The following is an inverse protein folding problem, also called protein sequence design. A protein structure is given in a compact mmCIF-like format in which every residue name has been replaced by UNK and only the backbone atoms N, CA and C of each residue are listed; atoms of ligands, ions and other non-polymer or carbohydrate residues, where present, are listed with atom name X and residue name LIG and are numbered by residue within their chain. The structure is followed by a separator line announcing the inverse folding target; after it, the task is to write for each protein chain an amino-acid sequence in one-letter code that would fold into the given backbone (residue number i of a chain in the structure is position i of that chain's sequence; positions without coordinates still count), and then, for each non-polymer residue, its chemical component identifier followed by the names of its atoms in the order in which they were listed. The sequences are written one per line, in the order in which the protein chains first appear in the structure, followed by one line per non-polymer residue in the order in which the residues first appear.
data_IF_737740647018
#
_entry.id   IF_737740647018
#
_cell.length_a   1.000
_cell.length_b   1.000
_cell.length_c   1.000
_cell.angle_alpha   90.00
_cell.angle_beta   90.00
_cell.angle_gamma   90.00
#
_symmetry.space_group_name_H-M   'P 1'
#
loop_
_entity.id
_entity.type
_entity.pdbx_description
1 polymer ?
#
# COMPACT_ATOMS: atom_id res chain seq x y z
N UNK A 1 17.34 5.74 8.21
CA UNK A 1 18.10 4.75 8.41
C UNK A 1 19.26 5.11 9.30
N UNK A 2 19.10 5.99 9.79
CA UNK A 2 20.98 6.54 10.16
C UNK A 2 20.97 6.48 11.29
N UNK A 3 20.40 5.34 12.75
CA UNK A 3 20.96 4.13 13.41
C UNK A 3 21.23 2.96 13.07
N UNK A 4 23.01 3.46 13.36
CA UNK A 4 23.65 1.93 12.77
C UNK A 4 23.32 1.04 13.64
N UNK A 5 23.25 1.07 14.78
CA UNK A 5 22.90 0.43 16.18
C UNK A 5 21.86 -0.05 15.96
N UNK A 6 20.61 0.21 15.36
CA UNK A 6 19.36 -0.35 15.33
C UNK A 6 19.18 -1.46 14.19
N UNK A 7 20.16 -1.05 12.97
CA UNK A 7 19.90 -1.76 12.14
C UNK A 7 21.23 -2.72 12.68
N UNK A 8 22.16 -3.05 13.02
CA UNK A 8 23.25 -4.18 13.61
C UNK A 8 22.03 -5.18 14.52
N UNK A 9 21.29 -4.57 15.38
CA UNK A 9 20.25 -5.11 16.22
C UNK A 9 19.61 -6.00 15.33
N UNK A 10 18.81 -5.48 14.31
CA UNK A 10 17.42 -6.31 13.76
C UNK A 10 18.61 -6.76 12.78
N UNK A 11 19.68 -6.89 12.25
CA UNK A 11 20.41 -8.06 11.64
C UNK A 11 21.10 -9.15 12.60
N UNK A 12 21.21 -8.89 13.67
CA UNK A 12 21.70 -9.96 14.70
C UNK A 12 20.92 -10.89 14.58
N UNK A 13 19.31 -10.03 14.80
CA UNK A 13 18.01 -10.88 14.56
C UNK A 13 17.76 -11.51 14.09
N UNK A 14 18.00 -11.41 12.59
CA UNK A 14 17.45 -11.77 11.36
C UNK A 14 16.34 -11.23 10.70
N UNK A 15 16.32 -10.10 11.61
CA UNK A 15 14.80 -9.51 10.63
C UNK A 15 15.63 -8.55 9.69
N UNK A 16 14.65 -8.85 8.57
CA UNK A 16 14.98 -8.44 7.31
C UNK A 16 13.91 -7.16 6.64
N UNK A 17 12.65 -7.33 7.60
CA UNK A 17 11.60 -6.49 7.07
C UNK A 17 11.00 -5.07 7.81
N UNK A 18 10.80 -3.84 7.44
CA UNK A 18 10.22 -2.92 8.51
C UNK A 18 8.72 -2.50 8.43
N UNK A 19 7.92 -2.17 8.85
CA UNK A 19 8.28 -1.45 10.39
C UNK A 19 8.78 -3.08 11.06
N UNK A 20 9.44 -2.55 11.85
CA UNK A 20 9.21 -3.85 13.16
C UNK A 20 9.03 -3.02 14.80
N UNK A 21 8.57 -3.81 15.51
CA UNK A 21 8.39 -3.23 17.10
C UNK A 21 8.88 -4.49 17.70
N UNK A 22 9.84 -4.27 18.80
CA UNK A 22 10.71 -5.42 19.77
C UNK A 22 9.93 -5.13 21.19
N UNK A 23 9.50 -5.86 21.65
CA UNK A 23 8.77 -6.09 23.27
C UNK A 23 9.39 -6.17 24.14
N UNK A 24 10.23 -5.75 25.17
CA UNK A 24 10.85 -6.38 26.30
C UNK A 24 11.88 -7.68 25.52
N UNK A 25 12.66 -6.73 24.50
CA UNK A 25 13.38 -7.71 23.59
C UNK A 25 13.24 -9.91 23.61
N UNK A 26 11.77 -9.79 23.45
CA UNK A 26 11.04 -11.02 23.30
C UNK A 26 10.10 -11.73 22.10
N UNK A 27 9.26 -10.25 22.12
CA UNK A 27 8.32 -9.95 21.08
C UNK A 27 8.67 -9.78 20.12
N UNK A 28 8.70 -10.25 18.84
CA UNK A 28 9.07 -9.52 17.63
C UNK A 28 7.74 -9.51 16.70
N UNK A 29 7.25 -7.80 16.71
CA UNK A 29 6.20 -7.85 15.66
C UNK A 29 6.89 -7.32 14.53
N UNK A 30 6.49 -7.88 13.29
CA UNK A 30 7.19 -7.26 11.72
C UNK A 30 5.78 -6.70 11.49
N UNK A 31 5.60 -5.43 10.67
CA UNK A 31 4.74 -4.65 10.25
C UNK A 31 3.62 -3.81 11.39
N UNK A 32 2.76 -3.19 10.98
CA UNK A 32 1.53 -2.47 11.26
C UNK A 32 0.62 -3.29 11.83
N UNK A 33 0.56 -4.04 12.62
CA UNK A 33 -0.51 -4.89 13.08
C UNK A 33 -1.32 -4.39 14.38
N UNK A 34 -2.19 -3.69 14.17
CA UNK A 34 -3.29 -2.74 15.67
C UNK A 34 -3.42 -4.24 16.67
N UNK A 35 -4.33 -5.01 16.10
CA UNK A 35 -4.28 -5.98 16.77
C UNK A 35 -3.94 -6.91 17.60
N UNK A 36 -2.29 -6.99 16.85
CA UNK A 36 -1.42 -7.32 17.93
C UNK A 36 -0.36 -6.50 18.99
N UNK A 37 -0.27 -5.19 18.33
CA UNK A 37 0.01 -4.32 18.76
C UNK A 37 -0.40 -3.84 20.02
N UNK A 38 -1.93 -3.75 20.05
CA UNK A 38 -2.34 -2.92 21.08
C UNK A 38 -2.18 -4.28 22.41
N UNK A 39 -2.63 -6.04 22.25
CA UNK A 39 -2.53 -6.42 23.81
C UNK A 39 -1.02 -6.18 23.65
N UNK A 40 -0.04 -6.72 23.00
CA UNK A 40 1.52 -6.25 23.33
C UNK A 40 1.62 -5.23 24.30
N UNK A 41 1.22 -4.09 23.59
CA UNK A 41 0.96 -2.91 24.97
C UNK A 41 0.28 -2.86 25.75
N UNK A 42 -0.52 -3.71 26.10
CA UNK A 42 -1.39 -3.85 27.15
C UNK A 42 -2.66 -2.50 27.01
N UNK A 43 -2.81 -1.99 25.61
CA UNK A 43 -3.48 -0.63 25.66
C UNK A 43 -4.97 -1.50 25.73
N UNK A 44 -6.09 -0.91 26.14
CA UNK A 44 -7.23 -0.65 26.70
C UNK A 44 -7.99 0.09 25.22
N UNK A 45 -7.87 -0.49 24.03
CA UNK A 45 -8.27 0.13 22.90
C UNK A 45 -8.86 -0.77 22.15
N UNK A 46 -9.76 -1.25 21.00
CA UNK A 46 -10.82 -1.62 20.40
C UNK A 46 -10.25 -0.93 19.23
N UNK A 47 -9.81 -1.78 18.01
CA UNK A 47 -9.63 -1.33 16.04
C UNK A 47 -11.08 -1.67 15.91
N UNK A 48 -11.94 -1.19 15.67
CA UNK A 48 -13.49 -1.54 14.56
C UNK A 48 -13.41 -0.44 13.56
N UNK A 49 -13.15 -0.92 12.07
CA UNK A 49 -13.38 -0.63 11.15
C UNK A 49 -13.94 -0.64 10.26
N UNK A 50 -15.51 -1.11 11.17
CA UNK A 50 -16.73 -1.34 10.44
C UNK A 50 -17.43 -0.09 10.13
N UNK A 51 -17.28 0.84 10.57
CA UNK A 51 -17.87 2.41 10.51
C UNK A 51 -17.34 3.43 9.67
N UNK A 52 -15.86 2.32 9.06
CA UNK A 52 -15.20 3.37 8.15
C UNK A 52 -15.02 2.57 6.61
N UNK A 53 -15.61 1.70 6.30
CA UNK A 53 -15.84 1.35 4.71
C UNK A 53 -16.11 2.79 3.77
N UNK A 54 -17.06 3.58 4.40
CA UNK A 54 -16.82 4.97 3.49
C UNK A 54 -16.51 5.71 3.29
N UNK A 55 -15.29 5.80 4.14
CA UNK A 55 -14.36 6.79 5.00
C UNK A 55 -13.16 6.05 3.47
N UNK A 56 -13.11 5.06 3.53
CA UNK A 56 -11.95 3.87 2.88
C UNK A 56 -12.00 4.45 1.43
N UNK A 57 -13.57 4.22 1.03
CA UNK A 57 -14.05 3.97 -0.43
C UNK A 57 -13.96 5.70 -1.15
N UNK A 58 -13.89 6.44 -0.01
CA UNK A 58 -13.60 7.84 -0.35
C UNK A 58 -12.39 8.18 -0.38
N UNK A 59 -11.69 7.77 0.66
CA UNK A 59 -9.61 7.63 0.14
C UNK A 59 -9.01 6.63 -0.89
N UNK A 60 -9.30 5.99 -1.22
CA UNK A 60 -8.95 5.11 -2.82
C UNK A 60 -9.59 5.86 -3.75
N UNK A 61 -10.93 5.78 -3.69
CA UNK A 61 -11.11 6.84 -4.96
C UNK A 61 -10.16 8.06 -5.44
N UNK A 62 -9.67 9.04 -4.20
CA UNK A 62 -8.63 10.06 -4.22
C UNK A 62 -7.62 9.98 -4.45
N UNK A 63 -7.26 8.51 -3.92
CA UNK A 63 -5.61 7.90 -3.95
C UNK A 63 -5.53 7.74 -5.30
N UNK A 64 -6.18 6.64 -5.68
CA UNK A 64 -5.78 5.86 -6.76
C UNK A 64 -6.72 6.45 -8.31
N UNK A 65 -7.43 7.60 -8.21
CA UNK A 65 -7.72 8.96 -9.49
C UNK A 65 -6.12 9.67 -9.14
N UNK A 66 -5.78 10.11 -8.33
CA UNK A 66 -4.35 10.63 -8.12
C UNK A 66 -3.73 10.23 -8.83
N UNK A 67 -3.08 8.56 -8.66
CA UNK A 67 -1.91 8.17 -8.87
C UNK A 67 -2.33 7.78 -10.74
N UNK A 68 -3.46 7.88 -10.94
CA UNK A 68 -4.02 7.48 -12.21
C UNK A 68 -3.22 8.93 -13.40
N UNK A 69 -3.92 10.10 -12.51
CA UNK A 69 -3.58 11.15 -13.06
C UNK A 69 -2.17 11.75 -12.93
N UNK A 70 -1.13 10.95 -12.40
CA UNK A 70 0.30 10.99 -12.39
C UNK A 70 0.53 10.00 -13.45
N UNK A 71 0.59 9.00 -13.10
CA UNK A 71 1.10 8.36 -14.34
C UNK A 71 0.42 8.86 -15.70
N UNK A 72 -0.78 9.47 -16.15
CA UNK A 72 -0.51 10.24 -17.77
C UNK A 72 0.44 11.06 -18.24
N UNK A 73 1.60 11.58 -16.88
CA UNK A 73 2.33 12.49 -17.45
C UNK A 73 3.31 12.05 -17.34
N UNK A 74 3.70 10.75 -17.32
CA UNK A 74 5.11 10.43 -17.55
C UNK A 74 4.85 9.79 -19.33
N UNK A 75 6.08 10.05 -20.35
CA UNK A 75 6.37 9.69 -21.24
C UNK A 75 6.66 8.03 -21.22
N UNK A 76 6.69 7.19 -22.06
CA UNK A 76 6.95 5.87 -21.90
C UNK A 76 9.11 5.49 -21.75
N UNK A 77 9.49 6.45 -22.04
CA UNK A 77 10.68 6.43 -21.75
C UNK A 77 11.16 6.45 -19.79
N UNK A 78 10.27 7.49 -19.55
CA UNK A 78 9.66 7.49 -18.13
C UNK A 78 9.84 6.78 -16.94
N UNK A 79 8.70 5.85 -18.51
CA UNK A 79 7.85 4.81 -17.30
C UNK A 79 8.77 3.56 -17.68
N UNK A 80 9.48 3.39 -18.42
CA UNK A 80 10.75 2.42 -18.50
C UNK A 80 12.46 2.38 -17.75
N UNK A 81 12.44 3.94 -17.20
CA UNK A 81 13.20 4.03 -16.85
C UNK A 81 13.45 3.63 -14.98
N UNK A 82 14.43 3.28 -14.73
CA UNK A 82 14.54 3.03 -13.21
C UNK A 82 14.54 4.35 -12.25
N UNK A 83 13.86 3.85 -10.96
CA UNK A 83 13.83 5.12 -9.84
C UNK A 83 15.17 4.72 -9.24
N UNK A 84 15.65 6.04 -8.39
CA UNK A 84 16.59 6.21 -7.70
C UNK A 84 16.45 5.62 -6.52
N UNK A 85 15.55 5.20 -5.92
CA UNK A 85 15.54 4.50 -4.48
C UNK A 85 15.43 3.30 -4.36
N UNK A 86 15.11 2.39 -5.57
CA UNK A 86 15.01 0.68 -5.66
C UNK A 86 14.91 1.13 -6.81
N UNK A 87 15.73 -0.82 -7.11
CA UNK A 87 15.87 -1.80 -8.61
C UNK A 87 14.22 -1.50 -9.22
N UNK A 88 13.61 -0.63 -9.33
CA UNK A 88 12.18 -0.78 -10.05
C UNK A 88 12.43 0.66 -11.15
N UNK A 89 11.80 -0.06 -12.39
CA UNK A 89 10.94 1.31 -13.17
C UNK A 89 9.59 2.09 -12.67
N UNK A 90 10.00 2.97 -12.89
CA UNK A 90 9.00 4.08 -13.13
C UNK A 90 7.86 3.16 -13.49
N UNK A 91 7.26 2.61 -14.13
CA UNK A 91 6.03 1.80 -14.55
C UNK A 91 6.02 0.74 -13.13
N UNK A 92 6.82 0.25 -12.90
CA UNK A 92 6.45 -1.20 -11.78
C UNK A 92 6.30 0.07 -10.54
N UNK A 93 6.50 1.10 -10.23
CA UNK A 93 6.28 1.56 -9.04
C UNK A 93 4.68 2.44 -9.28
N UNK A 94 4.35 3.22 -10.59
CA UNK A 94 2.90 3.36 -10.76
C UNK A 94 2.03 2.22 -10.31
N UNK A 95 2.69 1.01 -11.20
CA UNK A 95 1.85 -0.24 -11.15
C UNK A 95 1.34 -0.86 -9.39
N UNK A 96 2.27 -0.94 -9.18
CA UNK A 96 2.54 -1.13 -7.37
C UNK A 96 1.56 -0.35 -6.81
N UNK A 97 1.41 0.76 -6.96
CA UNK A 97 0.07 1.78 -6.26
C UNK A 97 -0.84 1.05 -6.54
N UNK A 98 -1.55 0.94 -7.77
CA UNK A 98 -2.94 0.32 -7.87
C UNK A 98 -2.93 -1.35 -7.78
N UNK A 99 -1.85 -2.16 -8.05
CA UNK A 99 -1.70 -3.56 -8.22
C UNK A 99 -2.50 -4.42 -6.37
N UNK A 100 -1.16 -3.44 -5.18
CA UNK A 100 -1.95 -3.78 -3.92
C UNK A 100 -2.63 -3.85 -3.64
N UNK A 101 -3.44 -2.98 -3.50
CA UNK A 101 -4.93 -2.66 -3.17
C UNK A 101 -5.78 -3.47 -3.84
N UNK A 102 -5.86 -4.30 -5.24
CA UNK A 102 -6.04 -4.86 -5.86
C UNK A 102 -6.54 -6.60 -4.94
N UNK A 103 -4.94 -6.89 -4.83
CA UNK A 103 -4.29 -8.17 -4.16
C UNK A 103 -5.18 -8.17 -2.86
N UNK A 104 -5.23 -6.69 -2.16
CA UNK A 104 -5.61 -6.73 -1.05
C UNK A 104 -7.26 -6.88 -1.18
N UNK A 105 -7.99 -6.25 -2.22
CA UNK A 105 -9.51 -6.45 -1.58
C UNK A 105 -9.94 -8.13 -1.82
N UNK A 106 -9.38 -8.80 -2.85
CA UNK A 106 -9.16 -9.94 -3.81
C UNK A 106 -9.15 -10.88 -2.96
N UNK A 107 -7.95 -10.98 -1.68
CA UNK A 107 -7.91 -12.07 -0.74
C UNK A 107 -8.88 -12.21 0.15
N UNK A 108 -10.38 -11.66 0.16
CA UNK A 108 -11.76 -12.66 0.57
C UNK A 108 -11.81 -13.58 -0.69
N UNK A 109 -11.67 -13.60 -1.61
CA UNK A 109 -11.77 -14.79 -2.35
C UNK A 109 -10.77 -15.78 -2.57
N UNK A 110 -9.57 -15.74 -2.33
CA UNK A 110 -8.22 -16.12 -2.84
C UNK A 110 -8.12 -16.91 -1.64
N UNK A 111 -8.41 -15.98 -0.25
CA UNK A 111 -8.13 -16.57 1.12
C UNK A 111 -6.76 -15.78 1.65
N UNK A 112 -5.49 -15.09 0.90
CA UNK A 112 -4.62 -14.63 1.59
C UNK A 112 -3.80 -13.66 0.64
N UNK A 113 -3.19 -12.80 0.77
CA UNK A 113 -2.41 -11.53 0.40
C UNK A 113 -0.96 -12.35 0.58
N UNK A 114 -0.47 -13.60 -0.16
CA UNK A 114 0.88 -14.23 0.13
C UNK A 114 2.19 -13.38 -0.97
N UNK A 115 3.24 -13.52 -0.62
CA UNK A 115 4.18 -13.34 -1.58
C UNK A 115 3.86 -13.95 -2.81
N UNK A 116 3.39 -15.26 -3.11
CA UNK A 116 3.04 -15.50 -4.15
C UNK A 116 2.08 -15.21 -4.88
N UNK A 117 0.82 -14.59 -3.94
CA UNK A 117 -0.16 -13.76 -4.22
C UNK A 117 0.29 -12.65 -5.42
N UNK A 118 1.21 -12.22 -5.08
CA UNK A 118 1.49 -10.97 -5.83
C UNK A 118 2.42 -10.82 -6.96
N UNK A 119 3.28 -12.07 -6.25
CA UNK A 119 3.80 -12.52 -8.22
C UNK A 119 3.29 -12.85 -8.91
N UNK A 120 2.19 -13.50 -8.43
CA UNK A 120 1.11 -14.03 -9.09
C UNK A 120 0.17 -12.51 -10.25
N UNK A 121 -0.03 -11.42 -9.47
CA UNK A 121 -0.43 -10.61 -9.72
C UNK A 121 0.53 -9.69 -10.45
N UNK A 122 1.93 -9.43 -10.76
CA UNK A 122 3.15 -9.24 -11.36
C UNK A 122 3.03 -10.07 -12.70
N UNK A 123 2.69 -11.20 -12.88
CA UNK A 123 2.53 -12.38 -13.70
C UNK A 123 1.60 -11.73 -14.83
N UNK A 124 0.42 -11.85 -14.05
CA UNK A 124 -0.42 -11.43 -14.73
C UNK A 124 -0.82 -9.92 -15.62
N UNK A 125 0.13 -8.67 -14.79
CA UNK A 125 0.33 -7.34 -15.27
C UNK A 125 1.56 -7.09 -16.03
N UNK A 126 2.34 -7.77 -16.23
CA UNK A 126 3.57 -8.03 -17.34
C UNK A 126 3.29 -7.09 -18.57
N UNK A 127 2.06 -7.40 -19.39
CA UNK A 127 1.58 -7.15 -20.54
C UNK A 127 0.95 -5.35 -20.57
N UNK A 128 0.72 -5.22 -18.85
CA UNK A 128 0.24 -3.79 -19.25
C UNK A 128 1.13 -2.66 -19.37
N UNK A 129 1.76 -2.08 -20.04
CA UNK A 129 2.97 -1.65 -20.63
C UNK A 129 2.67 -0.35 -20.55
N UNK A 130 1.59 0.40 -21.63
CA UNK A 130 1.09 1.72 -21.56
C UNK A 130 1.13 2.32 -20.76
N UNK A 131 1.51 3.82 -20.48
CA UNK A 131 0.46 4.39 -19.65
C UNK A 131 -1.13 4.60 -19.23
N UNK A 132 -1.94 4.50 -21.06
CA UNK A 132 -2.95 4.30 -21.04
C UNK A 132 -3.82 3.10 -20.60
N UNK A 133 -2.80 1.81 -20.77
CA UNK A 133 -3.52 0.59 -20.12
C UNK A 133 -2.96 0.75 -18.41
N UNK A 134 -2.20 1.28 -17.81
CA UNK A 134 -1.66 1.51 -16.39
C UNK A 134 -3.11 2.36 -16.13
N UNK A 135 -3.40 3.43 -16.62
CA UNK A 135 -4.85 3.94 -16.45
C UNK A 135 -5.73 3.33 -16.14
N UNK A 136 -5.94 2.72 -17.84
CA UNK A 136 -7.47 1.55 -17.74
C UNK A 136 -7.24 0.74 -16.74
N UNK A 137 -6.23 -0.08 -16.17
CA UNK A 137 -5.99 -1.13 -15.11
C UNK A 137 -6.42 -0.27 -13.54
N UNK A 138 -6.16 0.70 -13.24
CA UNK A 138 -6.26 1.94 -12.20
C UNK A 138 -7.63 1.87 -11.69
N UNK A 139 -8.53 2.51 -12.78
CA UNK A 139 -9.52 2.69 -12.87
C UNK A 139 -10.76 1.65 -12.45
N UNK A 140 -10.32 0.64 -13.15
CA UNK A 140 -10.29 -0.95 -13.13
C UNK A 140 -10.55 -0.95 -11.51
N UNK A 141 -9.63 -1.28 -11.01
CA UNK A 141 -9.01 -1.39 -9.65
C UNK A 141 -9.72 -0.25 -9.15
N UNK A 142 -9.98 0.75 -8.90
CA UNK A 142 -10.56 1.59 -7.70
C UNK A 142 -12.21 2.14 -8.30
N UNK A 143 -12.92 1.47 -9.36
CA UNK A 143 -14.51 0.62 -9.31
C UNK A 143 -14.66 -0.50 -8.50
N UNK A 144 -13.96 -1.23 -8.61
CA UNK A 144 -13.83 -2.50 -7.88
C UNK A 144 -13.83 -2.72 -6.34
N UNK A 145 -12.85 -1.86 -5.94
CA UNK A 145 -12.62 -1.64 -4.45
C UNK A 145 -13.67 -0.47 -3.75
N UNK A 146 -13.84 0.60 -4.27
CA UNK A 146 -15.10 0.88 -4.10
C UNK A 146 -16.31 0.16 -3.95
N UNK A 147 -17.22 -0.59 -5.29
CA UNK A 147 -18.25 -1.62 -5.31
C UNK A 147 -17.84 -2.14 -3.82
N UNK A 148 -16.76 -2.81 -3.64
CA UNK A 148 -16.54 -3.95 -2.75
C UNK A 148 -16.77 -3.24 -1.30
N UNK A 149 -16.53 -1.96 -1.18
CA UNK A 149 -16.61 -1.32 -0.05
C UNK A 149 -18.29 -0.63 0.41
N UNK A 150 -18.57 -0.92 -0.42
CA UNK A 150 -19.93 -0.46 -0.61
C UNK A 150 -20.83 -1.40 -0.64
N UNK A 151 -20.17 -2.37 -1.03
CA UNK A 151 -21.63 -3.78 -0.72
C UNK A 151 -22.24 -4.00 0.43
N UNK A 152 -21.62 -3.54 1.52
CA UNK A 152 -22.12 -4.00 2.90
C UNK A 152 -21.78 -5.29 3.55
N UNK A 153 -20.96 -5.95 2.61
CA UNK A 153 -20.69 -7.44 2.55
C UNK A 153 -19.85 -7.46 4.09
N UNK A 154 -20.20 -7.92 5.36
CA UNK A 154 -19.86 -7.88 6.62
C UNK A 154 -18.94 -8.86 6.73
N UNK A 155 -19.05 -10.46 5.84
CA UNK A 155 -18.57 -11.45 6.10
C UNK A 155 -17.53 -11.54 5.21
N UNK A 156 -17.35 -10.65 4.08
CA UNK A 156 -15.72 -10.83 3.02
C UNK A 156 -15.28 -9.66 4.16
N UNK A 157 -15.72 -8.41 4.75
CA UNK A 157 -14.99 -7.61 5.20
C UNK A 157 -14.10 -8.60 6.78
N UNK A 158 -14.70 -9.02 7.35
CA UNK A 158 -14.30 -9.68 8.51
C UNK A 158 -13.20 -10.98 8.35
N UNK A 159 -13.57 -11.23 6.84
CA UNK A 159 -13.23 -12.98 6.75
C UNK A 159 -11.25 -12.26 7.34
N UNK A 160 -10.62 -13.36 7.98
CA UNK A 160 -9.39 -13.22 8.48
C UNK A 160 -8.12 -13.57 7.45
N UNK A 161 -6.98 -13.34 7.09
CA UNK A 161 -6.16 -13.64 5.63
C UNK A 161 -4.94 -13.42 6.03
N UNK A 162 -4.15 -14.33 5.71
CA UNK A 162 -2.82 -14.36 6.12
C UNK A 162 -1.94 -13.51 4.93
N UNK A 163 -1.64 -12.46 5.66
CA UNK A 163 -1.03 -10.97 5.35
C UNK A 163 0.78 -11.27 4.88
N UNK A 164 1.44 -11.02 3.49
CA UNK A 164 2.57 -11.10 3.29
C UNK A 164 3.78 -10.65 4.44
N UNK A 165 3.35 -9.70 5.55
CA UNK A 165 4.59 -9.43 6.60
C UNK A 165 3.88 -10.24 7.46
N UNK A 166 3.22 -11.05 7.50
CA UNK A 166 3.10 -12.36 8.66
C UNK A 166 2.03 -12.21 9.64
N UNK A 167 1.08 -12.63 9.94
CA UNK A 167 -0.05 -12.47 10.95
C UNK A 167 -1.20 -12.51 9.92
N UNK A 168 -2.28 -12.38 10.77
CA UNK A 168 -3.47 -12.71 10.32
C UNK A 168 -4.34 -11.43 10.34
N UNK A 169 -4.95 -10.71 9.38
CA UNK A 169 -5.69 -9.65 9.44
C UNK A 169 -6.78 -9.91 8.97
N UNK A 170 -7.97 -8.85 9.15
CA UNK A 170 -9.40 -8.81 8.26
C UNK A 170 -8.59 -7.83 7.09
N UNK A 171 -9.97 -8.83 6.31
CA UNK A 171 -9.84 -7.80 5.04
C UNK A 171 -9.67 -6.36 4.60
N UNK A 172 -10.55 -6.14 5.62
CA UNK A 172 -10.99 -4.46 5.58
C UNK A 172 -9.63 -3.52 6.60
N UNK A 173 -8.98 -4.45 7.44
CA UNK A 173 -7.58 -3.73 8.40
C UNK A 173 -6.76 -4.26 6.78
N UNK A 174 -6.53 -5.18 6.17
CA UNK A 174 -5.59 -5.01 5.48
C UNK A 174 -5.88 -3.98 4.36
N UNK A 175 -7.27 -3.74 3.72
CA UNK A 175 -7.25 -2.80 2.91
C UNK A 175 -7.15 -1.16 3.38
N UNK A 176 -7.42 -1.15 4.75
CA UNK A 176 -6.78 0.29 5.50
C UNK A 176 -4.92 -0.08 5.67
N UNK A 177 -4.31 -0.89 5.86
CA UNK A 177 -3.12 -1.01 5.68
C UNK A 177 -2.56 -0.62 4.45
N UNK A 178 -3.06 -0.95 3.10
CA UNK A 178 -2.58 -0.97 1.60
C UNK A 178 -3.44 0.21 1.44
N UNK A 179 -4.01 1.26 2.12
CA UNK A 179 -4.14 2.06 1.08
C UNK A 179 -2.92 3.24 2.06
N UNK A 180 -2.49 2.72 3.28
CA UNK A 180 -1.70 3.80 3.90
C UNK A 180 0.03 3.71 2.67
N UNK A 181 -0.11 2.50 2.50
CA UNK A 181 1.22 1.85 1.72
C UNK A 181 1.34 2.74 0.40
N UNK A 182 -0.30 2.40 -0.08
CA UNK A 182 -0.56 3.37 -1.64
C UNK A 182 -0.07 4.78 -1.81
N UNK A 183 -0.62 5.42 -0.84
CA UNK A 183 -0.26 6.82 -0.25
C UNK A 183 0.82 7.21 0.05
N UNK A 184 1.89 6.39 0.36
CA UNK A 184 2.95 6.47 0.46
C UNK A 184 3.92 6.37 -0.72
N UNK A 185 3.44 5.62 -1.75
CA UNK A 185 4.39 5.29 -2.84
C UNK A 185 3.66 6.18 -3.92
N UNK A 186 2.21 7.03 -3.69
CA UNK A 186 2.19 8.38 -4.39
C UNK A 186 3.13 9.32 -4.09
N UNK A 187 3.03 9.40 -2.73
CA UNK A 187 4.09 10.85 -2.31
C UNK A 187 5.47 10.55 -2.88
N UNK A 188 6.19 9.11 -3.15
CA UNK A 188 7.24 8.97 -3.40
C UNK A 188 7.51 9.31 -5.17
N UNK A 189 5.86 9.22 -5.71
CA UNK A 189 6.26 9.42 -7.22
C UNK A 189 5.49 10.74 -7.30
N UNK A 190 5.22 11.74 -6.83
CA UNK A 190 5.24 13.27 -6.54
C UNK A 190 6.49 13.59 -6.78
N UNK A 191 7.44 12.96 -5.60
CA UNK A 191 8.75 13.57 -5.08
C UNK A 191 9.72 13.11 -6.47
N UNK A 192 9.99 12.28 -7.29
CA UNK A 192 10.08 11.70 -8.52
C UNK A 192 10.28 12.71 -9.94
N UNK A 193 8.40 13.15 -9.87
CA UNK A 193 8.40 13.83 -10.86
C UNK A 193 9.01 15.08 -10.91
N UNK A 194 8.77 15.49 -9.27
CA UNK A 194 9.50 17.13 -9.37
C UNK A 194 10.82 17.25 -9.44
N UNK A 195 11.85 15.96 -8.34
CA UNK A 195 12.77 16.60 -8.61
C UNK A 195 14.11 15.99 -9.44
N UNK A 196 13.31 14.81 -10.01
CA UNK A 196 14.44 14.25 -10.78
C UNK A 196 13.91 13.93 -12.36
N UNK A 197 12.45 14.55 -12.45
CA UNK A 197 12.12 14.34 -13.71
C UNK A 197 11.59 15.94 -14.27
N UNK A 198 11.63 16.91 -13.28
CA UNK A 198 11.52 18.11 -13.49
C UNK A 198 10.02 18.58 -14.36
N UNK A 199 8.95 17.53 -13.85
CA UNK A 199 7.50 17.82 -13.92
C UNK A 199 6.88 17.80 -12.83
N UNK A 200 5.96 19.15 -13.24
CA UNK A 200 5.26 19.50 -11.73
C UNK A 200 4.19 18.54 -12.21
N UNK A 201 3.70 17.95 -10.96
CA UNK A 201 2.51 17.19 -10.61
C UNK A 201 0.95 18.06 -11.12
N UNK A 202 0.43 17.47 -11.88
CA UNK A 202 -0.90 18.23 -12.75
C UNK A 202 -2.19 18.13 -11.83
N UNK A 203 -2.66 18.70 -10.89
CA UNK A 203 -3.64 18.27 -10.27
C UNK A 203 -3.61 17.08 -9.15
N UNK A 204 -2.07 17.25 -8.51
CA UNK A 204 -1.73 16.41 -7.59
C UNK A 204 -3.03 16.46 -6.34
N UNK A 205 -3.24 14.80 -5.54
CA UNK A 205 -3.61 14.72 -4.38
C UNK A 205 -3.00 15.79 -3.31
N UNK A 206 -4.12 16.31 -2.43
CA UNK A 206 -4.12 17.67 -1.20
C UNK A 206 -3.57 17.03 0.24
N UNK A 207 -3.61 17.86 0.87
CA UNK A 207 -3.26 17.65 2.37
C UNK A 207 -4.80 16.74 2.76
N UNK A 208 -5.80 17.25 2.31
CA UNK A 208 -6.85 16.86 2.40
C UNK A 208 -7.18 15.34 1.84
N UNK A 209 -6.79 14.98 1.13
CA UNK A 209 -6.86 13.78 0.27
C UNK A 209 -6.30 12.54 1.27
N UNK A 210 -4.95 13.16 1.95
CA UNK A 210 -4.20 12.94 2.96
C UNK A 210 -5.06 12.41 4.54
N UNK A 211 -5.57 13.29 4.63
CA UNK A 211 -5.82 13.50 6.28
C UNK A 211 -6.59 12.04 6.58
N UNK A 212 -6.45 11.64 7.82
CA UNK A 212 -6.34 10.13 8.14
C UNK A 212 -5.93 8.87 7.62
N UNK A 213 -5.10 9.09 6.67
CA UNK A 213 -4.36 8.43 6.62
C UNK A 213 -2.82 8.30 6.70
N UNK A 214 -2.59 7.31 7.68
CA UNK A 214 -0.92 7.14 8.47
C UNK A 214 0.13 6.58 7.54
N UNK A 215 0.97 7.71 7.19
CA UNK A 215 2.01 7.06 6.44
C UNK A 215 3.22 7.47 6.80
N UNK A 216 4.56 6.74 6.98
CA UNK A 216 6.06 7.32 7.39
C UNK A 216 6.33 8.40 7.15
N UNK A 217 7.24 8.92 8.12
CA UNK A 217 7.43 10.14 7.75
C UNK A 217 8.84 10.88 6.99
N UNK A 218 9.53 9.49 6.66
CA UNK A 218 10.38 9.66 5.84
C UNK A 218 10.19 8.65 4.40
N UNK A 219 10.29 9.30 3.88
CA UNK A 219 9.97 9.24 2.03
C UNK A 219 10.52 7.88 1.68
N UNK A 220 12.47 7.94 2.02
CA UNK A 220 12.94 6.51 1.08
C UNK A 220 13.56 5.95 2.56
#
# INVERSE_FOLDING_TARGET
LEDHQAMEDLRSRGIKALPVTIIDDKEVIIGYFPKRLIPAFKLDVKVDLSSKTEWLADKYEQILRAACRATTQFSQEQLDADVPWRPWTGRKTVMHIMSFPEVAYLSYKVGSMSQDDMRASDERLKDVYTAAEIVEYGNKVRTDIIAFLNSGNTEAFDREVPAHYGGEVTVLELLNIILSHSTHHLKQVYHYMENNLGITPEAPASEADFEGIQTPEALF
#
